data_IF_462057954337
#
_entry.id   IF_462057954337
#
_cell.length_a   1.000
_cell.length_b   1.000
_cell.length_c   1.000
_cell.angle_alpha   90.00
_cell.angle_beta   90.00
_cell.angle_gamma   90.00
#
_symmetry.space_group_name_H-M   'P 1'
#
loop_
_entity.id
_entity.type
_entity.pdbx_description
1 polymer ?
#
# COMPACT_ATOMS: atom_id res chain seq x y z
N UNK A 1 -28.15 -13.59 7.75
CA UNK A 1 -27.89 -13.91 6.68
C UNK A 1 -28.02 -12.97 5.59
N UNK A 2 -26.83 -11.99 4.70
CA UNK A 2 -26.81 -11.08 3.28
C UNK A 2 -27.87 -11.72 2.40
N UNK A 3 -29.39 -10.91 2.15
CA UNK A 3 -29.68 -11.68 1.28
C UNK A 3 -29.41 -10.36 0.07
N UNK A 4 -30.01 -11.23 -1.29
CA UNK A 4 -29.52 -10.54 -2.58
C UNK A 4 -30.39 -9.09 -2.57
N UNK A 5 -31.91 -8.95 -1.90
CA UNK A 5 -32.08 -7.89 -2.03
C UNK A 5 -31.33 -6.29 -0.51
N UNK A 6 -30.67 -7.13 0.00
CA UNK A 6 -29.69 -5.98 0.85
C UNK A 6 -28.48 -5.95 -0.16
N UNK A 7 -28.44 -6.59 -0.83
CA UNK A 7 -26.94 -6.57 -1.41
C UNK A 7 -27.15 -5.57 -2.62
N UNK A 8 -28.40 -5.61 -3.51
CA UNK A 8 -29.29 -4.41 -4.12
C UNK A 8 -28.82 -3.08 -3.58
N UNK A 9 -29.05 -3.12 -2.60
CA UNK A 9 -29.78 -1.28 -1.45
C UNK A 9 -27.67 -1.29 -1.25
N UNK A 10 -27.39 -2.09 -0.79
CA UNK A 10 -25.84 -1.84 -0.41
C UNK A 10 -24.98 -1.15 -2.05
N UNK A 11 -25.19 -1.99 -3.26
CA UNK A 11 -25.06 -1.55 -4.82
C UNK A 11 -25.61 -0.03 -4.84
N UNK A 12 -26.84 0.20 -4.89
CA UNK A 12 -27.35 1.82 -4.89
C UNK A 12 -26.45 2.17 -3.99
N UNK A 13 -26.65 2.46 -2.81
CA UNK A 13 -26.18 2.94 -1.97
C UNK A 13 -24.70 3.90 -2.36
N UNK A 14 -23.74 2.67 -2.33
CA UNK A 14 -22.33 3.02 -2.37
C UNK A 14 -22.28 3.82 -3.76
N UNK A 15 -23.05 3.46 -5.21
CA UNK A 15 -23.02 4.14 -5.97
C UNK A 15 -23.69 5.68 -5.92
N UNK A 16 -24.63 6.24 -5.20
CA UNK A 16 -24.96 7.29 -4.97
C UNK A 16 -24.09 8.04 -4.09
N UNK A 17 -23.35 7.58 -3.32
CA UNK A 17 -22.47 7.64 -1.88
C UNK A 17 -20.96 8.45 -2.86
N UNK A 18 -20.93 7.50 -3.60
CA UNK A 18 -19.54 7.68 -4.71
C UNK A 18 -20.09 8.72 -5.65
N UNK A 19 -21.09 8.98 -6.32
CA UNK A 19 -21.76 10.14 -7.15
C UNK A 19 -21.70 11.62 -6.44
N UNK A 20 -21.80 11.67 -4.77
CA UNK A 20 -21.99 12.82 -4.19
C UNK A 20 -21.24 13.34 -3.44
N UNK A 21 -20.26 12.43 -2.73
CA UNK A 21 -19.12 12.94 -1.70
C UNK A 21 -17.82 12.59 -2.08
N UNK A 22 -17.60 11.77 -3.12
CA UNK A 22 -16.17 11.13 -3.70
C UNK A 22 -15.75 12.40 -4.24
N UNK A 23 -14.44 13.25 -3.99
CA UNK A 23 -13.84 14.41 -4.92
C UNK A 23 -13.68 13.67 -6.60
N UNK A 24 -13.62 14.38 -7.83
CA UNK A 24 -14.13 14.51 -9.27
C UNK A 24 -12.28 14.25 -9.15
N UNK A 25 -11.41 14.61 -8.68
CA UNK A 25 -10.01 14.60 -8.88
C UNK A 25 -9.42 13.42 -8.08
N UNK A 26 -10.21 12.29 -7.61
CA UNK A 26 -10.40 11.22 -7.19
C UNK A 26 -10.12 10.00 -8.64
N UNK A 27 -8.98 10.23 -9.21
CA UNK A 27 -8.67 9.47 -10.38
C UNK A 27 -8.52 7.88 -10.46
N UNK A 28 -8.56 7.13 -9.06
CA UNK A 28 -7.96 6.08 -8.98
C UNK A 28 -8.82 5.70 -7.45
N UNK A 29 -9.07 5.92 -6.53
CA UNK A 29 -10.01 5.68 -5.71
C UNK A 29 -11.70 7.09 -5.78
N UNK A 30 -11.82 5.87 -6.90
CA UNK A 30 -13.21 5.82 -7.65
C UNK A 30 -14.57 4.85 -7.72
N UNK A 31 -15.37 4.77 -7.87
CA UNK A 31 -16.59 4.12 -8.11
C UNK A 31 -16.04 2.72 -8.77
N UNK A 32 -15.25 2.89 -10.59
CA UNK A 32 -14.89 2.26 -11.39
C UNK A 32 -13.90 1.30 -10.35
N UNK A 33 -13.15 1.31 -9.51
CA UNK A 33 -12.09 1.07 -8.53
C UNK A 33 -12.76 0.26 -7.45
N UNK A 34 -13.90 0.72 -7.12
CA UNK A 34 -14.30 -0.61 -5.64
C UNK A 34 -15.25 -1.53 -6.61
N UNK A 35 -16.02 -1.57 -7.60
CA UNK A 35 -16.63 -2.20 -8.19
C UNK A 35 -15.76 -3.20 -9.05
N UNK A 36 -14.51 -3.23 -9.50
CA UNK A 36 -13.48 -3.64 -9.90
C UNK A 36 -12.90 -4.29 -8.80
N UNK A 37 -12.79 -4.06 -7.51
CA UNK A 37 -12.44 -4.75 -6.42
C UNK A 37 -13.03 -5.45 -5.36
N UNK A 38 -14.82 -5.15 -5.90
CA UNK A 38 -15.79 -6.38 -5.70
C UNK A 38 -15.89 -7.37 -6.40
N UNK A 39 -16.30 -7.03 -7.99
CA UNK A 39 -15.92 -8.12 -9.01
C UNK A 39 -14.56 -9.17 -8.80
N UNK A 40 -13.29 -8.43 -8.36
CA UNK A 40 -12.08 -9.45 -7.90
C UNK A 40 -12.39 -10.08 -6.27
N UNK A 41 -12.75 -9.60 -5.85
CA UNK A 41 -13.07 -10.12 -4.36
C UNK A 41 -13.77 -11.34 -4.32
N UNK A 42 -15.60 -11.51 -4.91
CA UNK A 42 -15.97 -12.16 -5.64
C UNK A 42 -15.06 -13.27 -6.14
N UNK A 43 -14.44 -13.14 -6.96
CA UNK A 43 -13.78 -14.31 -8.26
C UNK A 43 -12.97 -15.41 -7.19
N UNK A 44 -12.31 -14.07 -6.07
CA UNK A 44 -11.49 -14.99 -5.58
C UNK A 44 -11.71 -16.03 -4.16
N UNK A 45 -13.01 -14.72 -4.00
CA UNK A 45 -14.26 -15.47 -2.94
C UNK A 45 -14.73 -17.11 -3.46
N UNK A 46 -14.54 -17.36 -4.37
CA UNK A 46 -15.09 -18.37 -5.41
C UNK A 46 -14.28 -19.36 -5.46
N UNK A 47 -12.59 -18.96 -5.77
CA UNK A 47 -11.86 -19.97 -6.03
C UNK A 47 -11.21 -20.32 -4.74
N UNK A 48 -11.65 -19.41 -3.68
CA UNK A 48 -11.30 -20.10 -2.66
C UNK A 48 -12.80 -20.63 -1.46
N UNK A 49 -13.60 -21.09 -2.43
CA UNK A 49 -14.75 -21.85 -2.16
C UNK A 49 -15.58 -21.16 -1.10
N UNK A 50 -15.70 -19.43 -0.73
CA UNK A 50 -16.26 -19.09 0.83
C UNK A 50 -17.58 -19.87 0.51
N UNK A 51 -18.28 -19.64 1.94
CA UNK A 51 -19.72 -20.36 2.11
C UNK A 51 -20.69 -18.76 1.05
N UNK A 52 -22.02 -19.13 1.23
CA UNK A 52 -22.78 -18.66 0.46
C UNK A 52 -22.96 -16.91 1.55
N UNK A 53 -22.45 -17.38 3.04
CA UNK A 53 -22.70 -16.28 3.82
C UNK A 53 -21.54 -15.18 4.25
N UNK A 54 -20.49 -16.27 3.48
CA UNK A 54 -19.01 -15.32 3.76
C UNK A 54 -19.13 -14.57 2.45
N UNK A 55 -19.53 -15.29 1.15
CA UNK A 55 -19.69 -14.34 0.27
C UNK A 55 -20.64 -13.38 0.06
N UNK A 56 -21.55 -12.92 1.04
CA UNK A 56 -22.52 -11.96 1.03
C UNK A 56 -21.91 -10.81 2.16
N UNK A 57 -21.22 -11.22 2.96
CA UNK A 57 -20.23 -10.15 3.85
C UNK A 57 -19.09 -9.91 3.12
N UNK A 58 -18.80 -10.18 2.04
CA UNK A 58 -17.42 -9.90 1.34
C UNK A 58 -17.73 -9.03 0.88
N UNK A 59 -18.99 -9.41 -0.09
CA UNK A 59 -19.27 -8.36 -1.25
C UNK A 59 -19.65 -6.62 -0.59
N UNK A 60 -20.57 -6.57 0.40
CA UNK A 60 -20.69 -5.68 1.47
C UNK A 60 -18.98 -5.17 1.78
N UNK A 61 -18.44 -5.92 2.66
CA UNK A 61 -17.46 -5.33 2.59
C UNK A 61 -16.36 -4.46 1.36
N UNK A 62 -16.38 -5.52 0.43
CA UNK A 62 -15.77 -5.04 -0.80
C UNK A 62 -16.59 -3.52 -1.52
N UNK A 63 -17.35 -3.77 -1.43
CA UNK A 63 -18.43 -2.12 -2.06
C UNK A 63 -18.40 -1.07 -0.87
N UNK A 64 -17.90 -1.50 0.32
CA UNK A 64 -18.00 -0.09 1.14
C UNK A 64 -16.43 0.17 1.69
N UNK A 65 -15.62 -0.35 0.97
CA UNK A 65 -13.86 -0.51 2.11
C UNK A 65 -13.29 1.11 1.62
N UNK A 66 -13.80 1.58 0.65
CA UNK A 66 -13.17 2.81 -0.24
C UNK A 66 -14.22 4.38 0.31
N UNK A 67 -15.04 4.02 0.63
CA UNK A 67 -16.86 5.17 1.17
C UNK A 67 -16.57 6.22 1.95
N UNK A 68 -14.72 5.60 2.73
CA UNK A 68 -14.63 6.57 3.62
C UNK A 68 -13.45 7.45 2.88
N UNK A 69 -13.52 7.76 2.10
CA UNK A 69 -12.70 8.80 0.80
C UNK A 69 -13.40 9.81 0.94
N UNK A 70 -14.83 10.00 0.86
CA UNK A 70 -15.73 11.29 1.22
C UNK A 70 -14.89 12.14 2.52
N UNK A 71 -14.81 11.57 3.41
CA UNK A 71 -14.59 12.14 4.35
C UNK A 71 -12.82 12.36 4.89
N UNK A 72 -12.21 11.44 4.34
CA UNK A 72 -10.35 11.83 4.77
C UNK A 72 -9.60 11.19 4.08
N UNK A 73 -8.25 11.55 3.25
CA UNK A 73 -7.45 11.05 2.52
C UNK A 73 -7.00 9.59 3.27
N UNK A 74 -6.07 9.79 4.34
CA UNK A 74 -5.90 9.09 5.55
C UNK A 74 -7.01 8.51 6.52
N UNK A 75 -6.62 7.14 6.50
CA UNK A 75 -7.62 7.01 7.74
C UNK A 75 -8.92 6.51 6.86
N UNK A 76 -9.09 6.37 5.96
CA UNK A 76 -10.84 6.92 5.21
C UNK A 76 -11.20 5.07 5.28
N UNK A 77 -10.32 3.83 5.70
CA UNK A 77 -10.72 2.78 6.04
C UNK A 77 -12.32 2.38 7.65
N UNK A 78 -11.72 3.53 8.20
CA UNK A 78 -12.15 3.80 9.53
C UNK A 78 -13.77 4.32 9.48
N UNK A 79 -13.65 5.14 8.27
CA UNK A 79 -15.05 6.16 8.41
C UNK A 79 -15.95 4.98 7.03
N UNK A 80 -15.22 4.41 6.17
CA UNK A 80 -15.15 3.53 5.55
C UNK A 80 -16.10 2.20 6.59
N UNK A 81 -16.02 1.93 7.67
CA UNK A 81 -16.41 1.01 7.95
C UNK A 81 -17.08 1.49 9.04
N UNK A 82 -17.18 2.56 9.11
CA UNK A 82 -18.54 3.19 10.29
C UNK A 82 -19.89 3.46 9.33
N UNK A 83 -19.46 3.56 7.50
CA UNK A 83 -20.56 3.86 7.04
C UNK A 83 -21.11 2.89 6.76
N UNK A 84 -20.23 1.56 6.65
CA UNK A 84 -20.88 0.36 6.90
C UNK A 84 -21.98 0.00 7.65
N UNK A 85 -21.31 0.17 9.04
CA UNK A 85 -21.76 -0.24 10.33
C UNK A 85 -23.12 0.55 10.30
N UNK A 86 -23.40 1.59 10.00
CA UNK A 86 -24.30 2.60 10.12
C UNK A 86 -25.75 2.13 8.63
N UNK A 87 -25.29 1.75 7.75
CA UNK A 87 -25.82 1.50 6.72
C UNK A 87 -26.48 -0.13 7.43
N UNK A 88 -25.99 -1.13 7.68
CA UNK A 88 -26.25 -2.62 8.03
C UNK A 88 -27.28 -1.98 8.89
N UNK A 89 -26.82 -1.58 10.22
CA UNK A 89 -27.78 -1.83 11.13
C UNK A 89 -29.14 -1.02 11.20
N UNK A 90 -29.03 -0.43 10.15
CA UNK A 90 -30.17 0.22 9.50
C UNK A 90 -31.23 -0.73 8.67
N UNK A 91 -30.60 -1.81 8.15
CA UNK A 91 -31.06 -3.07 7.53
C UNK A 91 -31.25 -4.23 8.38
N UNK A 92 -31.00 -4.38 9.76
CA UNK A 92 -31.14 -4.98 10.87
C UNK A 92 -30.10 -6.36 11.14
N UNK A 93 -29.13 -6.11 10.01
CA UNK A 93 -28.23 -6.49 10.09
C UNK A 93 -27.99 -7.44 11.48
N UNK A 94 -27.22 -8.35 11.85
CA UNK A 94 -26.62 -8.59 13.41
C UNK A 94 -25.10 -8.23 13.58
N UNK A 95 -25.68 -8.25 14.60
CA UNK A 95 -23.86 -7.16 15.26
C UNK A 95 -22.84 -8.16 14.78
N UNK A 96 -22.61 -9.37 14.89
CA UNK A 96 -21.96 -10.22 14.40
C UNK A 96 -21.41 -10.60 12.99
N UNK A 97 -22.55 -10.54 12.50
CA UNK A 97 -21.72 -9.69 10.95
C UNK A 97 -21.83 -8.32 10.47
N UNK A 98 -21.86 -7.59 11.10
CA UNK A 98 -21.83 -6.19 11.31
C UNK A 98 -20.13 -6.28 11.88
N UNK A 99 -19.96 -6.86 12.44
CA UNK A 99 -18.43 -6.49 12.96
C UNK A 99 -17.64 -7.60 12.04
N UNK A 100 -17.50 -8.60 11.28
CA UNK A 100 -17.05 -9.24 10.37
C UNK A 100 -16.86 -8.23 9.20
N UNK A 101 -17.98 -7.80 8.39
CA UNK A 101 -17.43 -6.27 7.35
C UNK A 101 -16.79 -5.17 7.91
N UNK A 102 -16.72 -4.92 9.05
CA UNK A 102 -16.20 -4.05 9.50
C UNK A 102 -14.82 -4.30 9.98
N UNK A 103 -14.72 -5.42 9.93
CA UNK A 103 -12.86 -6.23 10.37
C UNK A 103 -12.64 -6.05 9.21
N UNK A 104 -12.91 -6.69 7.87
CA UNK A 104 -12.64 -7.14 6.85
C UNK A 104 -12.06 -5.84 5.82
N UNK A 105 -12.97 -4.41 6.26
CA UNK A 105 -12.42 -3.21 5.69
C UNK A 105 -11.26 -2.79 6.14
N UNK A 106 -11.09 -2.75 7.66
CA UNK A 106 -10.34 -2.51 8.19
C UNK A 106 -8.84 -2.74 8.28
N UNK A 107 -9.02 -4.38 7.13
CA UNK A 107 -7.47 -5.09 7.04
C UNK A 107 -7.15 -4.55 5.58
N UNK A 108 -7.52 -3.74 5.05
CA UNK A 108 -7.14 -2.77 3.51
C UNK A 108 -6.61 -1.86 4.37
N UNK A 109 -6.11 -1.49 5.56
CA UNK A 109 -5.00 -0.82 6.24
C UNK A 109 -3.57 -1.12 5.62
N UNK A 110 -2.84 -0.28 4.67
CA UNK A 110 -1.63 -0.83 4.29
C UNK A 110 -0.75 -1.48 5.60
N UNK A 111 -0.65 -1.05 6.67
CA UNK A 111 -0.12 -1.73 7.91
C UNK A 111 -0.52 -2.78 8.48
N UNK A 112 -2.08 -3.30 8.17
CA UNK A 112 -3.21 -4.10 8.56
C UNK A 112 -2.29 -5.94 8.04
N UNK A 113 -2.80 -6.40 8.76
CA UNK A 113 -2.04 -8.37 8.53
C UNK A 113 -3.62 -8.67 9.04
N UNK A 114 -3.95 -9.23 7.78
CA UNK A 114 -4.95 -10.50 7.71
C UNK A 114 -5.07 -11.35 8.31
N UNK A 115 -6.18 -11.49 9.33
CA UNK A 115 -6.02 -12.51 10.00
C UNK A 115 -7.50 -13.87 10.00
N UNK A 116 -8.17 -13.64 8.55
CA UNK A 116 -8.94 -13.85 8.49
C UNK A 116 -9.48 -14.77 7.16
N UNK A 117 -9.76 -15.50 6.44
CA UNK A 117 -10.03 -16.01 4.80
C UNK A 117 -10.36 -14.30 4.44
N UNK A 118 -11.68 -14.03 4.82
CA UNK A 118 -12.19 -13.12 4.16
C UNK A 118 -11.77 -11.64 4.31
N UNK A 119 -10.38 -11.24 5.28
CA UNK A 119 -9.65 -10.28 5.16
C UNK A 119 -8.24 -10.33 3.82
N UNK A 120 -8.35 -11.77 4.29
CA UNK A 120 -7.26 -12.12 2.88
C UNK A 120 -7.81 -12.14 1.49
N UNK A 121 -8.81 -12.31 1.00
CA UNK A 121 -9.66 -12.22 0.22
C UNK A 121 -9.68 -10.81 -0.57
N UNK A 122 -10.22 -10.00 0.77
CA UNK A 122 -10.13 -8.73 0.24
C UNK A 122 -9.42 -7.74 0.54
N UNK A 123 -8.14 -7.92 1.40
CA UNK A 123 -6.56 -7.00 0.82
C UNK A 123 -6.37 -7.65 -0.42
N UNK A 124 -6.50 -9.08 -1.19
CA UNK A 124 -5.80 -8.94 -2.17
C UNK A 124 -6.40 -8.98 -3.37
N UNK A 125 -8.04 -8.77 -3.23
CA UNK A 125 -8.64 -8.20 -4.36
C UNK A 125 -8.46 -6.77 -4.43
N UNK A 126 -8.61 -5.53 -3.30
CA UNK A 126 -8.15 -4.32 -3.20
C UNK A 126 -6.43 -4.05 -3.81
N UNK A 127 -5.64 -5.12 -4.03
CA UNK A 127 -4.44 -4.86 -4.01
C UNK A 127 -4.00 -5.24 -5.31
N UNK A 128 -5.12 -6.11 -6.01
CA UNK A 128 -5.11 -6.91 -7.27
C UNK A 128 -4.53 -6.06 -8.04
N UNK A 129 -4.36 -5.30 -8.64
CA UNK A 129 -3.63 -4.35 -9.56
C UNK A 129 -2.13 -4.51 -9.74
N UNK A 130 -1.67 -5.22 -8.67
CA UNK A 130 -0.10 -5.16 -8.95
C UNK A 130 0.08 -6.89 -9.54
N UNK A 131 -0.73 -7.59 -9.85
CA UNK A 131 -0.90 -8.63 -10.83
C UNK A 131 -1.68 -8.43 -12.01
N UNK A 132 -1.80 -7.12 -12.70
CA UNK A 132 -2.77 -7.02 -13.43
C UNK A 132 -2.26 -6.24 -14.76
N UNK A 133 -2.73 -6.63 -16.16
CA UNK A 133 -1.62 -5.88 -17.14
C UNK A 133 -2.09 -3.92 -17.27
N UNK A 134 -2.85 -4.20 -16.83
CA UNK A 134 -2.80 -2.47 -16.63
C UNK A 134 -2.26 -1.75 -15.61
N UNK A 135 -1.80 -2.72 -14.50
CA UNK A 135 -0.55 -2.37 -13.62
C UNK A 135 -0.06 -0.36 -13.52
N UNK A 136 0.66 0.19 -14.78
CA UNK A 136 0.99 1.05 -14.79
C UNK A 136 0.11 1.98 -15.30
N UNK A 137 -1.35 1.93 -16.00
CA UNK A 137 -2.01 3.02 -16.30
C UNK A 137 -2.45 3.40 -14.74
N UNK A 138 -3.37 2.07 -13.87
CA UNK A 138 -3.62 2.12 -12.30
C UNK A 138 -2.30 2.91 -11.43
N UNK A 139 -1.72 3.23 -11.69
CA UNK A 139 -0.43 3.55 -11.04
C UNK A 139 -0.46 5.29 -11.67
N UNK A 140 -0.78 5.29 -12.77
CA UNK A 140 -0.37 7.08 -13.36
C UNK A 140 -1.93 7.57 -12.72
N UNK A 141 -2.83 6.73 -12.83
CA UNK A 141 -4.11 7.23 -11.90
C UNK A 141 -4.09 7.49 -10.54
N UNK A 142 -3.38 6.54 -9.60
CA UNK A 142 -2.94 7.14 -8.29
C UNK A 142 -2.49 7.94 -8.13
N UNK A 143 -0.92 8.26 -9.09
CA UNK A 143 -0.07 9.06 -8.96
C UNK A 143 -0.73 10.52 -9.43
N UNK A 144 -1.76 11.04 -10.68
CA UNK A 144 -2.55 11.92 -10.34
C UNK A 144 -3.57 12.46 -9.37
N UNK A 145 -4.02 11.14 -9.14
CA UNK A 145 -5.00 11.78 -7.63
C UNK A 145 -4.14 11.98 -6.20
N UNK A 146 -2.94 11.42 -6.01
CA UNK A 146 -1.43 12.04 -4.99
C UNK A 146 -1.72 13.47 -4.92
N UNK A 147 -1.21 13.63 -6.60
CA UNK A 147 -0.17 15.03 -6.86
C UNK A 147 -1.47 16.16 -6.51
N UNK A 148 -2.74 15.96 -6.99
CA UNK A 148 -3.98 16.46 -6.77
C UNK A 148 -4.26 16.72 -5.10
N UNK A 149 -3.80 15.28 -4.35
CA UNK A 149 -4.60 16.01 -3.27
C UNK A 149 -3.25 16.44 -2.06
N UNK A 150 -2.25 16.16 -2.91
CA UNK A 150 -0.68 16.73 -2.45
C UNK A 150 -0.19 18.81 -2.86
N UNK A 151 -1.41 18.50 -3.74
CA UNK A 151 -1.47 19.95 -4.29
C UNK A 151 0.33 19.90 -5.17
N UNK A 152 0.70 18.93 -5.44
CA UNK A 152 2.53 19.61 -6.26
C UNK A 152 2.51 18.24 -6.81
N UNK A 153 3.15 18.41 -8.09
CA UNK A 153 3.82 16.87 -8.53
C UNK A 153 4.76 16.38 -7.72
N UNK A 154 4.35 15.11 -8.33
CA UNK A 154 5.48 14.03 -7.63
C UNK A 154 6.55 14.02 -8.81
N UNK A 155 7.87 13.90 -8.13
CA UNK A 155 8.93 13.53 -9.62
C UNK A 155 8.65 12.10 -9.79
N UNK A 156 9.05 11.95 -11.30
CA UNK A 156 8.47 11.08 -12.20
C UNK A 156 9.52 9.58 -11.59
N UNK A 157 11.19 9.40 -11.09
CA UNK A 157 11.99 9.34 -10.71
C UNK A 157 11.88 8.28 -9.01
N UNK A 158 11.42 8.88 -8.32
CA UNK A 158 10.38 9.29 -7.14
C UNK A 158 9.47 8.01 -6.97
N UNK A 159 8.75 8.36 -7.82
CA UNK A 159 7.26 7.63 -8.08
C UNK A 159 7.52 6.39 -8.40
N UNK A 160 8.62 6.36 -10.08
CA UNK A 160 9.25 4.56 -10.00
C UNK A 160 9.43 4.20 -9.07
N UNK A 161 10.43 4.68 -8.34
CA UNK A 161 11.20 4.17 -7.41
C UNK A 161 9.87 3.48 -6.45
N UNK A 162 9.09 4.20 -5.67
CA UNK A 162 7.66 3.73 -5.30
C UNK A 162 7.32 2.38 -5.82
N UNK A 163 6.84 3.04 -6.80
CA UNK A 163 6.16 1.47 -7.23
C UNK A 163 7.18 -0.11 -7.26
N UNK A 164 8.26 0.03 -7.67
CA UNK A 164 9.41 -0.78 -7.60
C UNK A 164 9.19 -1.32 -6.14
N UNK A 165 9.65 -0.55 -5.35
CA UNK A 165 9.71 -1.18 -3.59
C UNK A 165 7.80 -1.62 -3.00
N UNK A 166 6.81 -0.93 -3.69
CA UNK A 166 5.54 -1.69 -3.79
C UNK A 166 5.45 -2.64 -4.04
N UNK A 167 6.11 -3.09 -5.26
CA UNK A 167 5.98 -4.59 -6.08
C UNK A 167 6.58 -5.50 -5.39
N UNK A 168 7.95 -5.15 -5.16
CA UNK A 168 8.66 -5.96 -4.16
C UNK A 168 8.16 -6.50 -3.15
N UNK A 169 7.54 -5.18 -2.47
CA UNK A 169 7.24 -5.89 -0.89
C UNK A 169 6.47 -6.65 -0.70
N UNK A 170 5.03 -6.06 -1.57
CA UNK A 170 3.46 -6.96 -1.84
C UNK A 170 3.83 -8.42 -1.97
N UNK A 171 2.87 -8.69 -1.88
CA UNK A 171 2.47 -10.52 -1.46
C UNK A 171 1.06 -10.83 -1.32
N UNK A 172 0.34 -11.55 -2.41
CA UNK A 172 -1.22 -11.73 -1.72
C UNK A 172 -1.04 -13.46 -1.60
N UNK A 173 -1.66 -12.96 -0.04
CA UNK A 173 -2.55 -13.82 0.78
C UNK A 173 -2.91 -15.11 0.35
N UNK A 174 -3.90 -15.11 -0.31
CA UNK A 174 -4.56 -16.45 -0.58
C UNK A 174 -4.18 -17.24 -2.23
N UNK A 175 -4.36 -18.34 -2.12
CA UNK A 175 -3.69 -19.65 -2.86
C UNK A 175 -4.12 -19.08 -4.28
N UNK A 176 -5.40 -18.62 -4.38
CA UNK A 176 -6.08 -18.17 -5.63
C UNK A 176 -5.58 -17.35 -6.37
N UNK A 177 -5.35 -15.93 -5.48
CA UNK A 177 -4.75 -14.84 -5.58
C UNK A 177 -3.22 -14.98 -6.48
N UNK A 178 -2.38 -15.52 -5.35
CA UNK A 178 -0.93 -15.97 -6.35
C UNK A 178 -1.08 -16.51 -7.46
N UNK A 179 -1.92 -17.52 -7.63
CA UNK A 179 -2.30 -18.37 -8.68
C UNK A 179 -2.31 -17.39 -10.13
N UNK A 180 -3.71 -16.60 -9.77
CA UNK A 180 -4.25 -15.68 -10.68
C UNK A 180 -3.37 -14.68 -11.05
N UNK A 181 -2.50 -13.94 -9.98
CA UNK A 181 -2.00 -12.77 -10.50
C UNK A 181 -0.69 -11.81 -9.98
N UNK A 182 -0.28 -13.44 -9.71
CA UNK A 182 1.08 -13.37 -9.36
C UNK A 182 1.57 -13.38 -10.61
N UNK A 183 1.64 -14.63 -11.51
CA UNK A 183 2.46 -14.48 -13.01
C UNK A 183 2.64 -12.97 -13.56
N UNK A 184 2.00 -12.33 -13.66
CA UNK A 184 1.47 -10.93 -14.49
C UNK A 184 1.90 -10.00 -13.45
N UNK A 185 2.28 -10.11 -12.09
CA UNK A 185 2.55 -9.00 -10.94
C UNK A 185 4.32 -9.75 -11.20
N UNK A 186 4.99 -10.55 -11.69
CA UNK A 186 6.60 -10.79 -12.04
C UNK A 186 6.84 -10.26 -12.88
N UNK A 187 5.76 -9.79 -14.18
CA UNK A 187 5.63 -9.61 -15.32
C UNK A 187 6.04 -7.78 -15.45
N UNK A 188 4.88 -7.16 -14.44
CA UNK A 188 5.20 -6.16 -14.19
C UNK A 188 6.09 -5.49 -13.43
N UNK A 189 6.99 -5.98 -12.09
CA UNK A 189 8.02 -5.80 -12.19
C UNK A 189 9.29 -5.51 -12.79
N UNK A 190 9.55 -7.07 -13.55
CA UNK A 190 10.40 -6.96 -14.68
C UNK A 190 10.38 -5.96 -15.49
N UNK A 191 9.23 -5.51 -16.06
CA UNK A 191 9.04 -3.96 -16.84
C UNK A 191 9.38 -3.07 -16.28
N UNK A 192 9.13 -2.80 -14.58
CA UNK A 192 9.73 -1.30 -13.77
C UNK A 192 11.22 -1.74 -13.50
N UNK A 193 11.63 -2.65 -13.62
CA UNK A 193 13.35 -2.84 -13.06
C UNK A 193 14.08 -2.50 -14.52
N UNK A 194 13.38 -2.90 -15.39
CA UNK A 194 14.06 -2.75 -17.00
C UNK A 194 14.53 -1.19 -17.43
N UNK A 195 12.86 -0.53 -16.72
CA UNK A 195 12.95 0.99 -16.90
C UNK A 195 14.00 1.54 -15.87
N UNK A 196 13.84 1.07 -14.61
CA UNK A 196 15.55 1.65 -13.89
C UNK A 196 16.14 1.49 -14.74
N UNK A 197 16.84 0.80 -15.12
CA UNK A 197 17.98 0.49 -15.50
C UNK A 197 18.33 0.88 -17.00
N UNK A 198 16.99 1.34 -17.65
CA UNK A 198 17.29 2.29 -18.87
C UNK A 198 17.32 3.93 -18.46
N UNK A 199 17.20 3.96 -17.82
CA UNK A 199 17.09 5.50 -16.84
C UNK A 199 18.18 5.78 -16.40
N UNK A 200 18.76 4.62 -15.49
CA UNK A 200 20.60 5.27 -15.59
C UNK A 200 21.14 4.73 -16.72
N UNK A 201 20.86 4.14 -17.17
CA UNK A 201 21.91 4.04 -18.21
C UNK A 201 21.71 5.04 -19.55
N UNK A 202 20.69 5.88 -19.72
CA UNK A 202 20.51 6.99 -20.71
C UNK A 202 20.45 8.30 -19.65
N UNK A 203 20.49 8.47 -18.28
CA UNK A 203 21.42 9.34 -17.88
C UNK A 203 23.10 9.38 -18.37
N UNK A 204 22.94 10.13 -18.97
CA UNK A 204 24.69 10.54 -19.53
C UNK A 204 25.23 10.89 -18.46
N UNK A 205 26.39 10.20 -17.95
CA UNK A 205 26.86 10.87 -16.85
C UNK A 205 27.20 11.99 -16.65
N UNK A 206 26.30 12.86 -15.92
CA UNK A 206 26.52 14.28 -15.40
C UNK A 206 27.85 14.30 -15.24
N UNK A 207 29.29 14.72 -15.34
CA UNK A 207 30.79 14.28 -14.47
C UNK A 207 30.13 15.62 -13.57
N UNK A 208 29.99 15.03 -12.63
CA UNK A 208 29.73 15.49 -11.24
C UNK A 208 31.28 15.07 -10.58
N UNK A 209 32.30 15.63 -10.63
CA UNK A 209 32.97 15.25 -9.69
C UNK A 209 32.56 14.25 -8.42
N UNK A 210 33.93 13.29 -7.86
CA UNK A 210 33.43 12.86 -6.53
C UNK A 210 32.94 13.70 -5.34
N UNK A 211 33.51 14.48 -5.53
CA UNK A 211 32.85 15.57 -4.37
C UNK A 211 31.40 16.12 -4.14
N UNK A 212 30.51 15.82 -4.98
CA UNK A 212 28.93 15.98 -4.85
C UNK A 212 28.59 14.69 -4.53
N UNK A 213 29.50 13.46 -4.61
CA UNK A 213 28.53 12.43 -4.01
C UNK A 213 28.81 11.76 -2.70
N UNK A 214 28.22 11.91 -1.81
CA UNK A 214 28.66 11.76 -0.26
C UNK A 214 28.03 10.44 -0.47
N UNK A 215 29.07 9.34 -0.11
CA UNK A 215 28.90 7.91 0.34
C UNK A 215 27.42 7.47 1.00
N UNK A 216 26.45 6.74 0.05
CA UNK A 216 25.14 6.29 1.12
C UNK A 216 25.07 6.29 2.43
N UNK A 217 26.24 5.39 3.10
CA UNK A 217 26.22 5.12 4.57
C UNK A 217 26.24 5.97 5.21
N UNK A 218 27.63 7.55 5.17
CA UNK A 218 27.58 8.33 5.37
C UNK A 218 25.99 9.70 5.11
N UNK A 219 25.40 9.44 3.91
CA UNK A 219 24.45 10.01 4.05
C UNK A 219 23.29 9.69 4.67
N UNK A 220 23.13 8.77 4.88
CA UNK A 220 22.12 7.92 5.72
C UNK A 220 22.49 8.48 7.52
N UNK A 221 23.82 7.95 7.84
CA UNK A 221 23.71 8.44 9.62
C UNK A 221 23.50 10.11 9.58
N UNK A 222 23.63 10.81 8.57
CA UNK A 222 23.80 12.48 8.58
C UNK A 222 22.08 12.76 8.20
N UNK A 223 21.16 11.62 7.80
CA UNK A 223 19.86 11.79 7.72
C UNK A 223 19.29 11.22 9.63
N UNK A 224 20.48 10.34 10.14
CA UNK A 224 19.51 10.07 11.33
C UNK A 224 20.02 11.16 12.34
N UNK A 225 21.15 11.47 12.21
CA UNK A 225 21.56 13.06 12.86
C UNK A 225 20.69 13.88 13.42
N UNK A 226 20.31 14.26 11.75
CA UNK A 226 18.79 15.01 12.15
C UNK A 226 17.54 14.73 12.60
N UNK A 227 17.38 13.45 12.86
CA UNK A 227 16.27 12.57 13.61
C UNK A 227 16.47 13.10 15.01
N UNK A 228 17.76 12.85 15.40
CA UNK A 228 18.34 12.90 17.02
C UNK A 228 18.00 14.72 16.97
N UNK A 229 18.55 15.47 16.36
CA UNK A 229 18.19 17.37 16.47
C UNK A 229 16.95 17.50 17.16
N UNK A 230 16.11 16.64 15.93
CA UNK A 230 14.69 17.13 16.50
C UNK A 230 14.21 16.73 17.61
N UNK A 231 14.88 15.18 18.24
CA UNK A 231 14.84 15.00 19.68
C UNK A 231 15.25 16.19 20.72
N UNK A 232 16.42 16.41 20.60
CA UNK A 232 16.88 17.48 21.20
C UNK A 232 16.81 19.00 21.42
N UNK A 233 15.44 19.48 20.32
CA UNK A 233 14.97 20.91 20.12
C UNK A 233 13.76 20.95 21.20
N UNK A 234 14.42 21.84 22.59
CA UNK A 234 13.24 22.10 23.18
C UNK A 234 12.00 22.52 23.15
N UNK A 235 12.00 23.35 21.59
CA UNK A 235 10.71 23.97 21.25
C UNK A 235 9.76 22.48 20.74
N UNK A 236 9.82 21.42 20.59
CA UNK A 236 9.32 19.86 20.09
C UNK A 236 8.92 19.64 21.54
N UNK A 237 7.83 19.35 21.44
CA UNK A 237 6.62 18.71 23.06
C UNK A 237 8.05 17.66 22.83
N UNK A 238 7.89 16.86 24.49
CA UNK A 238 8.32 16.05 25.22
C UNK A 238 7.86 15.08 24.45
N UNK A 239 6.73 14.39 24.68
CA UNK A 239 6.28 13.51 24.01
C UNK A 239 6.89 12.84 22.38
N UNK A 240 6.82 14.12 21.32
CA UNK A 240 7.67 13.51 20.17
C UNK A 240 8.52 13.69 19.96
N UNK A 241 9.81 14.43 21.04
CA UNK A 241 11.26 14.68 20.85
C UNK A 241 11.61 12.68 21.68
N UNK A 242 10.67 12.11 22.52
CA UNK A 242 10.56 10.93 22.66
C UNK A 242 10.03 9.57 21.28
N UNK A 243 9.09 9.87 20.28
CA UNK A 243 9.40 9.33 19.16
C UNK A 243 10.80 9.40 18.33
N UNK A 244 11.26 10.63 18.61
CA UNK A 244 11.98 10.72 17.71
C UNK A 244 13.58 10.43 18.31
N UNK A 245 13.43 10.02 19.61
CA UNK A 245 14.42 9.54 19.91
C UNK A 245 14.62 8.23 20.10
N UNK A 246 13.24 7.23 19.63
CA UNK A 246 12.45 5.82 19.64
C UNK A 246 12.92 5.69 18.02
N UNK A 247 12.69 6.68 16.97
CA UNK A 247 12.95 6.59 15.79
C UNK A 247 14.56 6.56 15.27
N UNK A 248 15.29 7.52 15.69
CA UNK A 248 16.77 7.43 15.88
C UNK A 248 17.17 5.98 16.37
N UNK A 249 17.05 5.43 17.30
CA UNK A 249 17.45 4.14 18.05
C UNK A 249 17.24 3.17 17.62
N UNK A 250 16.41 2.96 16.28
CA UNK A 250 15.29 1.90 15.59
C UNK A 250 15.89 1.79 14.43
N UNK A 251 16.47 3.23 13.75
CA UNK A 251 17.44 3.37 12.54
C UNK A 251 19.18 2.86 13.20
N UNK A 252 19.47 3.00 14.22
CA UNK A 252 21.06 3.07 14.38
C UNK A 252 20.96 0.94 14.60
N UNK A 253 19.64 0.55 15.38
CA UNK A 253 20.05 -0.84 15.45
C UNK A 253 20.27 -1.69 14.02
N UNK A 254 18.94 -1.01 13.07
CA UNK A 254 19.50 -1.81 11.77
C UNK A 254 19.89 -1.21 10.73
N UNK A 255 20.87 -0.13 10.68
CA UNK A 255 22.18 0.22 10.50
C UNK A 255 22.75 -0.65 11.22
N UNK A 256 23.42 -0.86 11.72
CA UNK A 256 24.40 -1.92 12.31
C UNK A 256 24.19 -3.29 12.20
N UNK A 257 22.70 -3.93 12.33
CA UNK A 257 22.30 -5.13 11.98
C UNK A 257 22.57 -5.47 10.29
N UNK A 258 22.57 -4.30 9.76
CA UNK A 258 22.67 -4.98 7.81
C UNK A 258 23.89 -4.20 7.59
N UNK A 259 24.16 -3.00 7.91
CA UNK A 259 25.44 -2.37 7.12
C UNK A 259 26.70 -2.70 7.71
N UNK A 260 26.60 -2.20 8.55
CA UNK A 260 27.70 -2.50 9.79
C UNK A 260 28.33 -4.45 9.19
N UNK A 261 27.30 -5.38 9.90
CA UNK A 261 27.57 -6.89 9.53
C UNK A 261 28.03 -6.77 8.51
N UNK A 262 27.43 -6.45 7.10
CA UNK A 262 27.92 -6.62 5.52
C UNK A 262 29.39 -6.14 5.47
N UNK A 263 29.80 -4.97 5.80
CA UNK A 263 30.95 -4.39 5.86
C UNK A 263 32.18 -5.19 6.67
N UNK A 264 31.95 -5.65 8.06
CA UNK A 264 32.45 -6.57 9.04
C UNK A 264 32.97 -7.86 8.10
N UNK A 265 31.84 -8.24 7.51
CA UNK A 265 31.73 -9.48 6.41
C UNK A 265 32.94 -9.44 5.11
N UNK A 266 32.79 -8.43 4.39
CA UNK A 266 34.31 -7.58 3.41
C UNK A 266 35.32 -7.59 4.02
N UNK A 267 35.27 -7.18 4.85
CA UNK A 267 36.21 -6.48 5.48
C UNK A 267 37.40 -8.24 6.11
N UNK A 268 36.97 -9.13 6.26
CA UNK A 268 37.42 -10.32 6.07
C UNK A 268 37.83 -10.94 5.03
N UNK A 269 37.58 -10.73 3.58
CA UNK A 269 37.70 -10.89 2.52
C UNK A 269 39.38 -10.64 2.03
N UNK A 270 39.61 -11.94 1.52
CA UNK A 270 41.35 -11.15 1.12
C UNK A 270 41.08 -10.13 -0.07
N UNK A 271 42.08 -9.75 -0.42
CA UNK A 271 42.52 -8.90 -1.19
C UNK A 271 41.68 -8.61 -2.71
N UNK A 272 41.88 -10.30 -3.40
CA UNK A 272 41.49 -10.40 -4.50
C UNK A 272 40.46 -10.48 -4.70
N UNK A 273 39.42 -11.23 -3.39
CA UNK A 273 37.99 -11.20 -3.51
C UNK A 273 37.12 -9.78 -3.28
N UNK A 274 38.09 -8.71 -2.66
CA UNK A 274 37.23 -7.59 -2.89
C UNK A 274 37.95 -6.73 -4.31
N UNK A 275 38.33 -6.92 -4.87
CA UNK A 275 38.51 -6.08 -6.39
C UNK A 275 37.67 -7.08 -7.71
N UNK A 276 37.15 -8.08 -7.05
CA UNK A 276 35.58 -8.58 -7.63
C UNK A 276 34.11 -8.07 -7.51
N UNK A 277 34.24 -7.66 -6.28
CA UNK A 277 32.71 -6.97 -5.63
C UNK A 277 33.07 -5.55 -6.17
N UNK A 278 33.89 -4.19 -7.18
CA UNK A 278 33.78 -3.26 -7.20
C UNK A 278 33.84 -2.91 -8.43
#
# INVERSE_FOLDING_TARGET
MISEALLEKARLYVRRHFARHIPKHFHFHDLEHTLSVTRTALGIGQGMQLSPEDMGLLEVAALFHDTGYAHAYAGHEEHSARLAEAFLSKQGVSRRAIATVRSAIMATRLAARPRTRLQEVLRDADSAKAGQADFEEKSMRLRRELEAVRKAPLDSMAWHAENLVYLEAHRFYTIHAQRRYGPQKRLNLQALRKRSARSTANAAPRAYGPERFMDRDLSWLSFNDRVLQEAKDPRVPLLERLKFLAIYSSNLDEFYRVRVASLRSLAKLNKADRTALD
#
